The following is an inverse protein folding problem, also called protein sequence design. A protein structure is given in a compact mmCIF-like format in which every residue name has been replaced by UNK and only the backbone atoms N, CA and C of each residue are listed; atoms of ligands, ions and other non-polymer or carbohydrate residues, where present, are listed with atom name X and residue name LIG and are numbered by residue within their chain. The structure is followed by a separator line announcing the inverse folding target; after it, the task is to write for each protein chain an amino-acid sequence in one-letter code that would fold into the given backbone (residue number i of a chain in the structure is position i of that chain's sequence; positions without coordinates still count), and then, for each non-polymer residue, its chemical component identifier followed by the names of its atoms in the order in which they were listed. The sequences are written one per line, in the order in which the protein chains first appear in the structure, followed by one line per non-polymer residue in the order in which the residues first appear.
data_IF_313875999966
#
_entry.id   IF_313875999966
#
_cell.length_a   1.000
_cell.length_b   1.000
_cell.length_c   1.000
_cell.angle_alpha   90.00
_cell.angle_beta   90.00
_cell.angle_gamma   90.00
#
_symmetry.space_group_name_H-M   'P 1'
#
loop_
_entity.id
_entity.type
_entity.pdbx_description
1 polymer ?
#
# COMPACT_ATOMS: atom_id res chain seq x y z
N UNK A 1 -5.21 3.94 -33.89
CA UNK A 1 -4.28 4.55 -33.96
C UNK A 1 -5.14 6.27 -32.59
N UNK A 2 -5.10 5.69 -31.30
CA UNK A 2 -5.57 7.13 -30.65
C UNK A 2 -4.88 6.65 -29.33
N UNK A 3 -4.56 8.28 -29.67
CA UNK A 3 -3.82 9.15 -28.16
C UNK A 3 -4.74 9.18 -27.03
N UNK A 4 -4.41 8.21 -26.53
CA UNK A 4 -5.48 8.50 -24.98
C UNK A 4 -4.88 8.82 -24.06
N UNK A 5 -4.44 10.37 -24.25
CA UNK A 5 -3.57 11.25 -23.68
C UNK A 5 -3.67 10.91 -21.60
N UNK A 6 -2.58 11.91 -20.99
CA UNK A 6 -2.23 11.17 -19.77
C UNK A 6 -3.30 11.96 -19.08
N UNK A 7 -4.09 12.63 -19.47
CA UNK A 7 -5.30 13.28 -18.74
C UNK A 7 -6.66 12.40 -18.57
N UNK A 8 -7.00 11.58 -19.43
CA UNK A 8 -7.75 10.67 -19.45
C UNK A 8 -8.04 9.78 -18.02
N UNK A 9 -6.74 8.72 -18.07
CA UNK A 9 -6.59 8.15 -17.05
C UNK A 9 -6.65 8.99 -15.20
N UNK A 10 -6.33 10.36 -15.33
CA UNK A 10 -6.55 10.79 -14.07
C UNK A 10 -7.77 11.10 -14.41
N UNK A 11 -8.87 11.28 -14.76
CA UNK A 11 -10.21 11.51 -14.57
C UNK A 11 -11.18 10.43 -14.33
N UNK A 12 -10.36 9.32 -15.27
CA UNK A 12 -11.15 7.83 -14.55
C UNK A 12 -10.72 7.80 -13.19
N UNK A 13 -9.98 8.44 -12.71
CA UNK A 13 -9.26 7.34 -11.36
C UNK A 13 -10.06 8.05 -10.30
N UNK A 14 -10.14 9.74 -10.67
CA UNK A 14 -11.14 10.14 -9.77
C UNK A 14 -12.61 10.15 -9.45
N UNK A 15 -13.39 9.49 -11.06
CA UNK A 15 -14.58 9.23 -11.04
C UNK A 15 -14.96 7.96 -10.61
N UNK A 16 -13.73 6.92 -10.74
CA UNK A 16 -13.82 5.93 -9.86
C UNK A 16 -13.66 5.84 -8.54
N UNK A 17 -12.55 6.41 -7.45
CA UNK A 17 -12.81 6.75 -6.35
C UNK A 17 -14.01 7.11 -5.68
N UNK A 18 -14.98 8.56 -6.46
CA UNK A 18 -16.30 8.64 -5.42
C UNK A 18 -17.18 7.03 -6.06
N UNK A 19 -16.98 6.91 -7.05
CA UNK A 19 -18.10 5.91 -7.04
C UNK A 19 -17.86 4.59 -5.66
N UNK A 20 -16.06 4.19 -5.53
CA UNK A 20 -15.98 3.22 -4.47
C UNK A 20 -16.13 3.57 -3.44
N UNK A 21 -16.30 4.96 -2.89
CA UNK A 21 -16.44 5.41 -1.47
C UNK A 21 -17.96 5.14 -1.35
N UNK A 22 -19.22 5.18 -2.04
CA UNK A 22 -20.08 5.07 -1.99
C UNK A 22 -20.79 3.39 -2.29
N UNK A 23 -20.08 3.02 -2.41
CA UNK A 23 -20.60 1.48 -2.74
C UNK A 23 -19.75 0.28 -1.61
N UNK A 24 -18.87 0.66 -1.09
CA UNK A 24 -18.10 -0.11 -0.25
C UNK A 24 -18.42 0.21 1.13
N UNK A 25 -18.36 -0.98 1.96
CA UNK A 25 -18.82 -1.13 3.54
C UNK A 25 -17.09 -1.41 3.56
N UNK A 26 -16.04 -0.68 4.10
CA UNK A 26 -14.14 -0.89 4.17
C UNK A 26 -14.49 -1.75 5.49
N UNK A 27 -13.82 -2.73 6.22
CA UNK A 27 -13.39 -3.29 7.00
C UNK A 27 -12.40 -2.67 7.69
N UNK A 28 -12.70 -1.93 8.60
CA UNK A 28 -11.65 -0.70 9.42
C UNK A 28 -10.82 -1.36 10.19
N UNK A 29 -10.34 -2.26 9.69
CA UNK A 29 -8.85 -3.51 10.37
C UNK A 29 -7.61 -2.88 11.12
N UNK A 30 -7.30 -1.65 11.10
CA UNK A 30 -6.46 -0.39 11.19
C UNK A 30 -6.86 0.40 12.24
N UNK A 31 -7.92 0.59 12.78
CA UNK A 31 -8.41 1.49 13.85
C UNK A 31 -8.37 3.01 12.98
N UNK A 32 -7.73 3.89 13.70
CA UNK A 32 -7.73 5.81 13.40
C UNK A 32 -6.94 5.32 11.93
N UNK A 33 -6.48 5.92 11.56
CA UNK A 33 -5.42 6.41 9.91
C UNK A 33 -5.54 8.03 9.88
N UNK A 34 -4.10 8.45 10.00
CA UNK A 34 -4.57 10.18 9.26
C UNK A 34 -4.66 10.51 7.85
N UNK A 35 -3.71 9.42 7.07
CA UNK A 35 -3.36 9.88 5.63
C UNK A 35 -4.39 8.99 4.78
N UNK A 36 -4.56 7.61 5.15
CA UNK A 36 -5.52 6.79 4.69
C UNK A 36 -7.07 6.68 4.84
N UNK A 37 -8.02 6.63 4.22
CA UNK A 37 -9.12 6.42 4.44
C UNK A 37 -9.15 4.44 4.85
N UNK A 38 -10.19 3.61 5.11
CA UNK A 38 -10.44 3.03 5.00
C UNK A 38 -10.43 1.93 3.58
N UNK A 39 -10.75 2.63 2.41
CA UNK A 39 -10.47 1.87 1.17
C UNK A 39 -9.27 1.88 0.94
N UNK A 40 -8.13 3.19 1.08
CA UNK A 40 -6.65 2.95 0.71
C UNK A 40 -6.11 1.95 1.63
N UNK A 41 -6.23 2.15 2.77
CA UNK A 41 -5.77 0.91 3.61
C UNK A 41 -6.02 -0.35 3.19
N UNK A 42 -7.46 -0.76 2.58
CA UNK A 42 -7.69 -2.27 1.97
C UNK A 42 -6.62 -2.05 0.83
N UNK A 43 -6.69 -1.41 -0.13
CA UNK A 43 -5.35 -0.96 -1.68
C UNK A 43 -4.24 -1.53 -0.93
N UNK A 44 -3.66 -0.76 -0.09
CA UNK A 44 -2.20 -1.16 0.54
C UNK A 44 -2.31 -2.44 1.22
N UNK A 45 -3.20 -3.28 1.57
CA UNK A 45 -2.96 -4.67 2.70
C UNK A 45 -3.06 -5.37 1.41
N UNK A 46 -4.06 -5.35 0.35
CA UNK A 46 -3.93 -5.99 -0.82
C UNK A 46 -2.50 -6.24 -1.83
N UNK A 47 -2.07 -4.91 -1.99
CA UNK A 47 -0.58 -4.84 -2.52
C UNK A 47 0.14 -5.65 -1.64
N UNK A 48 0.38 -5.12 -0.49
CA UNK A 48 1.13 -6.21 0.13
C UNK A 48 1.42 -7.63 0.45
N UNK A 49 -0.05 -8.33 0.45
CA UNK A 49 -0.14 -9.46 0.52
C UNK A 49 0.09 -10.16 -0.91
N UNK A 50 0.09 -9.50 -1.85
CA UNK A 50 0.37 -9.93 -3.20
C UNK A 50 2.31 -9.59 -3.95
N UNK A 51 2.84 -8.54 -2.64
CA UNK A 51 3.94 -8.19 -3.14
C UNK A 51 5.45 -8.97 -2.42
N UNK A 52 4.77 -10.21 -0.88
CA UNK A 52 5.64 -10.32 0.02
C UNK A 52 5.31 -11.88 -0.19
N UNK A 53 6.23 -12.38 0.53
CA UNK A 53 6.19 -13.76 0.55
C UNK A 53 4.70 -14.61 1.73
N UNK A 54 4.03 -15.51 1.04
CA UNK A 54 3.30 -16.67 1.66
C UNK A 54 3.78 -17.64 2.01
N UNK A 55 4.18 -17.69 3.12
CA UNK A 55 5.20 -18.66 3.49
C UNK A 55 5.31 -18.86 4.83
N UNK A 56 5.40 -20.36 5.36
CA UNK A 56 5.51 -20.64 7.05
C UNK A 56 6.91 -19.79 7.89
N UNK A 57 6.20 -19.48 8.81
CA UNK A 57 7.41 -18.41 9.57
C UNK A 57 7.62 -17.01 8.99
N UNK A 58 6.53 -16.41 8.01
CA UNK A 58 6.60 -15.20 8.03
C UNK A 58 5.51 -14.50 8.35
N UNK A 59 5.15 -13.46 9.09
CA UNK A 59 4.22 -12.88 9.63
C UNK A 59 2.84 -12.30 8.98
N UNK A 60 1.78 -12.05 9.13
CA UNK A 60 1.27 -11.37 8.69
C UNK A 60 0.95 -9.65 8.22
N UNK A 61 0.62 -9.39 7.31
CA UNK A 61 0.59 -7.66 6.78
C UNK A 61 0.25 -6.76 7.99
N UNK A 62 -0.86 -6.84 8.53
CA UNK A 62 -1.26 -6.73 10.49
C UNK A 62 -0.07 -6.77 11.18
N UNK A 63 0.88 -8.01 11.36
CA UNK A 63 1.64 -8.11 12.50
C UNK A 63 3.08 -7.58 12.05
N UNK A 64 3.53 -7.21 10.34
CA UNK A 64 4.43 -6.15 10.38
C UNK A 64 3.71 -4.95 9.86
N UNK A 65 2.45 -4.68 10.59
CA UNK A 65 2.56 -2.86 10.61
C UNK A 65 2.52 -2.14 9.62
N UNK A 66 2.44 -3.05 7.68
CA UNK A 66 2.92 -2.48 6.58
C UNK A 66 1.61 -1.16 6.75
N UNK A 67 0.64 -1.22 7.22
CA UNK A 67 -0.13 -0.25 6.63
C UNK A 67 -0.58 0.90 7.35
N UNK A 68 0.17 0.73 9.17
CA UNK A 68 0.07 1.54 10.03
C UNK A 68 1.36 2.55 9.67
N UNK A 69 2.45 1.39 9.47
CA UNK A 69 3.71 2.65 9.18
C UNK A 69 3.82 3.07 8.05
N UNK A 70 3.01 2.80 7.20
CA UNK A 70 2.83 3.88 5.89
C UNK A 70 2.23 4.57 5.92
N UNK A 71 1.09 4.67 6.54
CA UNK A 71 -0.15 6.03 6.75
C UNK A 71 1.19 6.76 8.01
N UNK A 72 1.73 6.14 9.26
CA UNK A 72 2.52 6.98 9.70
C UNK A 72 3.23 7.77 8.89
N UNK A 73 4.12 7.64 7.85
CA UNK A 73 5.33 8.03 7.12
C UNK A 73 4.77 9.08 6.16
N UNK A 74 3.56 8.72 5.61
CA UNK A 74 2.98 9.79 4.47
C UNK A 74 2.24 11.14 5.45
N UNK A 75 2.07 10.65 6.81
CA UNK A 75 1.47 11.81 7.53
C UNK A 75 2.77 12.60 7.87
N UNK A 76 3.93 12.31 7.59
CA UNK A 76 5.35 13.66 7.67
C UNK A 76 5.71 13.97 6.50
N UNK A 77 5.50 13.08 5.12
CA UNK A 77 6.63 13.60 4.44
C UNK A 77 5.10 15.12 3.59
N UNK A 78 5.59 15.83 2.25
CA UNK A 78 4.75 16.59 2.05
C UNK A 78 3.36 15.79 1.46
N UNK A 79 3.22 16.76 1.38
CA UNK A 79 1.55 16.93 0.60
C UNK A 79 1.35 16.51 -0.55
N UNK A 80 2.55 17.21 -1.47
CA UNK A 80 2.53 16.76 -2.79
C UNK A 80 2.96 14.70 -3.08
N UNK A 81 3.88 14.24 -2.32
CA UNK A 81 4.04 13.21 -1.94
C UNK A 81 3.05 12.24 -1.59
N UNK A 82 2.33 12.52 -0.50
CA UNK A 82 1.19 12.51 0.13
C UNK A 82 0.08 11.92 -1.21
N UNK A 83 -0.14 13.11 -2.00
CA UNK A 83 -1.23 12.78 -2.89
C UNK A 83 -1.09 12.02 -3.87
N UNK A 84 1.03 12.36 -4.43
CA UNK A 84 1.11 10.94 -5.83
C UNK A 84 0.87 9.73 -5.37
N UNK A 85 1.79 9.47 -3.90
CA UNK A 85 1.04 8.11 -3.44
C UNK A 85 -0.44 7.55 -3.16
N UNK A 86 -1.08 8.55 -2.97
CA UNK A 86 -2.65 8.13 -2.75
C UNK A 86 -2.99 8.11 -4.34
N UNK A 87 -3.07 8.72 -4.97
CA UNK A 87 -3.22 8.44 -6.83
C UNK A 87 -2.90 7.26 -7.31
N UNK A 88 -1.86 7.08 -7.01
CA UNK A 88 -0.78 6.02 -7.09
C UNK A 88 -1.18 4.20 -6.96
N UNK A 89 -1.74 4.28 -5.25
CA UNK A 89 -2.91 3.59 -5.15
C UNK A 89 -4.77 3.43 -5.75
N UNK A 90 -4.48 4.59 -6.32
CA UNK A 90 -5.99 4.18 -7.19
C UNK A 90 -5.80 3.77 -8.17
N UNK A 91 -4.83 4.28 -8.61
CA UNK A 91 -4.64 3.84 -10.35
C UNK A 91 -4.27 2.18 -10.20
N UNK A 92 -3.40 1.80 -9.35
CA UNK A 92 -3.25 0.52 -8.85
C UNK A 92 -4.77 -0.43 -8.55
N UNK A 93 -5.56 0.02 -8.09
CA UNK A 93 -7.07 -0.23 -7.74
C UNK A 93 -8.51 -0.86 -8.92
N UNK A 94 -7.68 0.01 -9.59
CA UNK A 94 -8.37 0.74 -11.02
C UNK A 94 -8.29 0.00 -12.54
N UNK A 95 -6.95 -0.64 -11.54
CA UNK A 95 -6.01 -1.31 -12.86
C UNK A 95 -6.70 -2.41 -13.78
N UNK A 96 -6.90 -3.39 -13.09
CA UNK A 96 -7.06 -4.45 -13.53
C UNK A 96 -8.78 -4.39 -14.27
N UNK A 97 -9.35 -3.25 -13.76
CA UNK A 97 -10.23 -2.79 -14.98
C UNK A 97 -10.32 -2.10 -16.07
N UNK A 98 -9.30 -1.58 -16.32
CA UNK A 98 -8.84 -0.88 -17.66
C UNK A 98 -7.86 -2.05 -18.23
N UNK A 99 -7.38 -3.28 -18.20
CA UNK A 99 -7.20 -4.29 -18.38
C UNK A 99 -8.36 -5.85 -18.87
N UNK A 100 -9.30 -5.34 -18.70
CA UNK A 100 -10.52 -6.09 -18.79
C UNK A 100 -10.58 -6.87 -17.96
N UNK A 101 -10.95 -6.79 -16.67
CA UNK A 101 -10.67 -7.82 -15.77
C UNK A 101 -12.42 -7.00 -15.16
N UNK A 102 -13.32 -8.34 -14.32
CA UNK A 102 -14.40 -7.45 -13.86
C UNK A 102 -14.45 -7.12 -12.55
N UNK A 103 -13.13 -6.90 -11.86
CA UNK A 103 -13.22 -6.61 -10.69
C UNK A 103 -11.47 -5.93 -10.14
N UNK A 104 -11.28 -4.81 -9.03
CA UNK A 104 -10.71 -3.84 -8.69
C UNK A 104 -9.25 -4.71 -7.61
N UNK A 105 -8.21 -4.29 -8.01
CA UNK A 105 -7.08 -4.93 -7.70
C UNK A 105 -7.85 -5.76 -5.69
N UNK A 106 -7.96 -4.62 -4.81
CA UNK A 106 -8.12 -5.47 -3.71
C UNK A 106 -9.57 -6.36 -3.56
N UNK A 107 -10.07 -7.08 -4.31
CA UNK A 107 -11.01 -7.51 -4.78
C UNK A 107 -10.79 -8.94 -5.52
N UNK A 108 -9.33 -8.79 -6.06
CA UNK A 108 -8.45 -10.45 -7.03
C UNK A 108 -8.46 -11.31 -5.52
N UNK A 109 -8.61 -12.27 -5.90
CA UNK A 109 -7.73 -13.42 -4.89
C UNK A 109 -6.18 -13.19 -4.59
N UNK A 110 -5.29 -13.22 -3.97
CA UNK A 110 -4.17 -13.11 -3.42
C UNK A 110 -2.94 -13.46 -4.78
N UNK A 111 -3.16 -14.56 -5.12
CA UNK A 111 -3.06 -15.85 -6.37
C UNK A 111 -3.12 -14.83 -7.69
N UNK A 112 -4.52 -14.33 -8.39
CA UNK A 112 -4.37 -13.15 -9.45
C UNK A 112 -4.31 -11.98 -9.15
N UNK A 113 -4.09 -11.37 -7.94
CA UNK A 113 -3.39 -10.10 -7.79
C UNK A 113 -1.69 -10.20 -8.04
N UNK A 114 -1.28 -11.29 -7.63
CA UNK A 114 0.04 -11.75 -7.97
C UNK A 114 0.35 -11.87 -9.56
N UNK A 115 -0.39 -12.72 -10.37
CA UNK A 115 -0.65 -12.70 -11.46
C UNK A 115 -0.55 -11.61 -12.73
N UNK A 116 -1.36 -10.56 -11.81
CA UNK A 116 -2.01 -9.27 -12.35
C UNK A 116 -0.89 -8.58 -12.39
N UNK A 117 -0.56 -8.16 -11.55
CA UNK A 117 1.00 -7.27 -11.12
C UNK A 117 2.29 -7.92 -11.83
N UNK A 118 2.19 -9.11 -11.72
CA UNK A 118 3.70 -9.43 -12.55
C UNK A 118 3.36 -9.03 -13.87
N UNK A 119 2.42 -9.44 -14.74
CA UNK A 119 2.05 -9.06 -16.19
C UNK A 119 2.24 -8.41 -16.26
N UNK A 120 1.22 -7.14 -15.90
CA UNK A 120 1.11 -5.43 -15.58
C UNK A 120 2.68 -4.86 -15.61
N UNK A 121 3.48 -5.42 -15.12
CA UNK A 121 5.36 -4.85 -15.00
C UNK A 121 5.97 -5.17 -16.70
N UNK A 122 5.54 -5.88 -17.16
CA UNK A 122 5.97 -6.08 -18.43
C UNK A 122 4.44 -5.05 -19.52
N UNK A 123 4.14 -4.48 -19.14
CA UNK A 123 3.09 -3.20 -20.24
C UNK A 123 4.24 -2.74 -20.52
N UNK A 124 4.05 -1.48 -21.73
CA UNK A 124 5.05 -0.58 -22.38
C UNK A 124 4.57 0.94 -21.67
N UNK A 125 3.51 0.76 -21.23
CA UNK A 125 3.08 2.05 -20.06
C UNK A 125 4.19 2.34 -19.08
N UNK A 126 4.99 2.97 -19.16
CA UNK A 126 6.07 3.46 -17.82
C UNK A 126 5.72 4.13 -16.53
N UNK A 127 4.37 5.15 -17.19
CA UNK A 127 3.56 5.18 -15.52
C UNK A 127 2.95 3.81 -14.82
N UNK A 128 2.11 2.98 -15.92
CA UNK A 128 1.92 2.03 -14.58
C UNK A 128 3.19 0.97 -14.61
N UNK A 129 4.20 1.07 -14.71
CA UNK A 129 5.63 0.04 -14.89
C UNK A 129 6.09 0.69 -13.37
N UNK A 130 6.11 2.09 -12.90
CA UNK A 130 6.64 3.00 -12.48
C UNK A 130 6.07 2.86 -11.10
N UNK A 131 4.82 3.28 -11.03
CA UNK A 131 3.72 3.23 -10.24
C UNK A 131 4.04 1.96 -9.57
N UNK A 132 3.61 0.80 -10.16
CA UNK A 132 4.05 -0.90 -9.78
C UNK A 132 4.85 -0.80 -8.95
N UNK A 133 6.45 -0.53 -9.81
CA UNK A 133 7.25 -0.54 -9.06
C UNK A 133 7.61 -0.23 -7.69
N UNK A 134 7.23 1.07 -7.64
CA UNK A 134 7.23 2.22 -6.83
C UNK A 134 7.07 1.38 -5.31
N UNK A 135 5.28 1.48 -5.44
CA UNK A 135 4.24 0.97 -4.59
C UNK A 135 4.77 -0.12 -3.92
N UNK A 136 5.00 -1.01 -4.85
CA UNK A 136 5.38 -2.57 -4.65
C UNK A 136 6.82 -2.71 -3.61
N UNK A 137 7.49 -1.75 -4.10
CA UNK A 137 9.00 -1.82 -3.11
C UNK A 137 8.79 -1.25 -1.54
N UNK A 138 7.76 0.14 -1.95
CA UNK A 138 7.22 0.65 -0.41
C UNK A 138 6.53 -0.39 0.63
N UNK A 139 5.50 -1.22 0.15
CA UNK A 139 5.28 -1.81 1.19
C UNK A 139 6.16 -3.63 1.13
N UNK A 140 6.97 -3.66 0.49
CA UNK A 140 8.20 -4.68 0.69
C UNK A 140 9.18 -3.86 2.09
N UNK A 141 9.68 -2.18 1.74
CA UNK A 141 10.39 -2.12 2.30
C UNK A 141 9.65 -2.01 3.80
N UNK A 142 8.22 -1.33 4.14
CA UNK A 142 7.62 -1.58 5.30
C UNK A 142 7.83 -2.53 6.10
N UNK A 143 7.49 -3.77 5.10
CA UNK A 143 7.20 -5.03 5.53
C UNK A 143 8.48 -5.81 6.00
N UNK A 144 9.18 -5.83 5.41
CA UNK A 144 11.04 -6.67 5.68
C UNK A 144 11.90 -5.74 6.82
N UNK A 145 11.08 -4.42 7.06
CA UNK A 145 12.19 -3.16 7.90
C UNK A 145 11.50 -3.46 9.04
N UNK A 146 10.56 -4.30 9.33
CA UNK A 146 9.62 -4.64 10.55
C UNK A 146 10.61 -5.81 11.22
N UNK A 147 10.79 -5.91 13.11
CA UNK A 147 11.35 -6.81 13.44
C UNK A 147 10.69 -8.31 13.39
N UNK A 148 10.03 -8.56 13.42
CA UNK A 148 8.88 -9.37 12.92
C UNK A 148 9.34 -10.46 11.69
N UNK A 149 9.99 -9.62 10.67
CA UNK A 149 10.02 -10.88 9.14
C UNK A 149 11.60 -10.54 10.22
N UNK A 150 12.47 -10.45 10.60
CA UNK A 150 13.73 -10.40 10.43
C UNK A 150 14.07 -12.14 10.58
N UNK A 151 13.94 -12.50 11.23
CA UNK A 151 14.04 -13.97 11.42
C UNK A 151 13.51 -14.99 10.34
N UNK A 152 12.37 -14.59 9.79
CA UNK A 152 12.25 -15.74 8.96
C UNK A 152 13.04 -15.52 7.22
N UNK A 153 14.10 -14.03 7.46
CA UNK A 153 14.80 -13.46 6.46
C UNK A 153 16.37 -13.86 6.59
N UNK A 154 16.86 -14.62 7.97
CA UNK A 154 17.93 -14.87 8.38
C UNK A 154 18.78 -13.75 9.13
N UNK A 155 17.83 -12.31 8.98
CA UNK A 155 18.55 -11.37 9.33
C UNK A 155 18.01 -11.00 10.85
N UNK A 156 19.58 -10.79 11.58
CA UNK A 156 19.35 -10.84 13.25
C UNK A 156 19.27 -9.47 13.29
N UNK A 157 19.43 -8.28 12.38
CA UNK A 157 18.88 -6.78 12.98
C UNK A 157 19.56 -5.52 12.86
N UNK A 158 19.34 -4.85 13.22
CA UNK A 158 20.58 -3.94 12.57
C UNK A 158 21.99 -3.84 13.53
N UNK A 159 23.07 -3.74 13.22
CA UNK A 159 24.30 -3.44 14.17
C UNK A 159 24.58 -2.72 15.07
N UNK A 160 24.08 -1.47 15.03
CA UNK A 160 23.59 -0.87 16.54
C UNK A 160 22.34 -1.19 17.40
N UNK A 161 21.69 -2.05 16.99
CA UNK A 161 20.50 -2.37 17.84
C UNK A 161 19.77 -1.78 17.65
N UNK A 162 18.11 -1.69 18.08
CA UNK A 162 16.87 -0.88 17.95
C UNK A 162 17.17 0.38 18.88
N UNK A 163 16.83 1.56 18.64
CA UNK A 163 16.79 2.68 19.65
C UNK A 163 15.98 2.47 20.38
N UNK A 164 16.49 2.75 21.99
CA UNK A 164 16.18 2.46 22.67
C UNK A 164 14.30 3.02 23.52
N UNK A 165 14.04 4.30 22.69
CA UNK A 165 13.02 5.44 22.89
C UNK A 165 12.76 5.49 20.97
N UNK A 166 11.33 5.33 21.17
CA UNK A 166 10.57 6.12 19.38
C UNK A 166 11.03 7.37 19.49
N UNK A 167 11.21 7.79 17.93
CA UNK A 167 11.60 8.79 17.35
C UNK A 167 9.83 9.88 18.04
N UNK A 168 10.41 11.21 18.48
CA UNK A 168 9.56 12.16 18.37
C UNK A 168 8.60 11.94 17.23
N UNK A 169 8.88 11.94 16.16
CA UNK A 169 7.62 12.11 15.18
C UNK A 169 6.64 10.42 15.26
N UNK A 170 7.51 9.20 15.75
CA UNK A 170 7.01 8.35 16.30
C UNK A 170 5.59 8.63 17.23
N UNK A 171 5.82 8.99 18.32
CA UNK A 171 5.36 9.34 19.58
C UNK A 171 4.10 10.48 18.80
N UNK A 172 4.19 11.29 18.32
CA UNK A 172 3.37 12.27 17.97
C UNK A 172 1.68 11.57 17.03
N UNK A 173 2.38 10.50 16.10
CA UNK A 173 1.64 9.81 14.83
C UNK A 173 0.47 9.04 16.02
N UNK A 174 1.39 8.13 17.00
CA UNK A 174 0.80 7.26 17.91
C UNK A 174 -0.42 8.19 19.14
N UNK A 175 0.25 9.26 19.40
CA UNK A 175 -0.96 10.04 20.38
C UNK A 175 -2.22 10.49 19.38
N UNK A 176 -1.77 10.94 18.05
CA UNK A 176 -2.84 11.61 17.30
C UNK A 176 -3.84 10.37 16.41
N UNK A 177 -3.30 9.51 16.56
CA UNK A 177 -4.47 8.13 16.27
C UNK A 177 -4.74 7.35 17.48
N UNK A 178 -4.54 7.49 18.78
CA UNK A 178 -5.25 7.72 19.92
C UNK A 178 -4.46 5.92 20.36
N UNK A 179 -3.15 5.66 20.25
CA UNK A 179 -2.56 4.60 20.42
C UNK A 179 -1.10 4.90 21.21
N UNK A 180 -1.55 5.90 22.02
CA UNK A 180 0.18 6.46 23.03
C UNK A 180 0.30 5.18 24.16
N UNK A 181 -0.49 4.20 23.49
CA UNK A 181 0.17 3.29 25.28
C UNK A 181 0.76 1.85 24.62
N UNK A 182 0.91 1.55 23.30
CA UNK A 182 1.76 0.80 22.81
C UNK A 182 3.00 0.71 22.43
#
# INVERSE_FOLDING_TARGET
MALIGAGGTMAAAAGGAGYLTLTHRFRNRYGKLLVFDGHLADVVHALAEASVPDAPGFPTIEQAEVVTRMDEEMFFVSEKLSSDVKAGLYLLEMLPLAYGRMSRLSRLSVSERRAFLTRARDTQDDTVRVVIANLSGMVRWYYFGHPSTWKAIGYDGPFMGLPEKRSEQRMLYAKLVGNAAR
#
